data_IF_238714833950
#
_entry.id   IF_238714833950
#
_cell.length_a   1.000
_cell.length_b   1.000
_cell.length_c   1.000
_cell.angle_alpha   90.00
_cell.angle_beta   90.00
_cell.angle_gamma   90.00
#
_symmetry.space_group_name_H-M   'P 1'
#
loop_
_entity.id
_entity.type
_entity.pdbx_description
1 polymer ?
#
# COMPACT_ATOMS: atom_id res chain seq x y z
N UNK A 1 -2.02 20.91 18.65
CA UNK A 1 -1.48 19.23 18.74
C UNK A 1 -1.36 19.01 17.32
N UNK A 2 0.23 18.55 16.42
CA UNK A 2 0.05 18.12 15.27
C UNK A 2 0.00 16.68 15.49
N UNK A 3 -1.23 16.10 15.57
CA UNK A 3 -1.01 14.39 15.77
C UNK A 3 -0.78 13.64 14.19
N UNK A 4 0.44 12.52 14.52
CA UNK A 4 0.75 12.07 13.43
C UNK A 4 1.99 12.57 12.60
N UNK A 5 3.27 12.26 12.89
CA UNK A 5 4.07 12.94 12.02
C UNK A 5 4.78 11.57 11.57
N UNK A 6 4.06 10.82 10.84
CA UNK A 6 4.91 9.32 10.72
C UNK A 6 4.60 9.28 8.89
N UNK A 7 5.18 8.71 7.95
CA UNK A 7 5.28 9.04 6.68
C UNK A 7 5.40 7.76 6.46
N UNK A 8 4.79 6.56 5.82
CA UNK A 8 5.00 5.53 5.20
C UNK A 8 5.03 5.13 3.81
N UNK A 9 6.79 4.77 3.32
CA UNK A 9 7.15 4.71 2.02
C UNK A 9 7.29 2.86 1.93
N UNK A 10 7.55 2.88 0.41
CA UNK A 10 7.70 1.32 0.25
C UNK A 10 9.19 0.98 -0.67
N UNK A 11 9.73 0.33 -0.09
CA UNK A 11 11.10 -0.25 -1.53
C UNK A 11 10.53 -2.00 -1.61
N UNK A 12 10.31 -2.00 -2.59
CA UNK A 12 10.10 -3.82 -2.88
C UNK A 12 9.48 -3.98 -2.30
N UNK A 13 9.82 -5.06 -1.50
CA UNK A 13 8.40 -5.79 0.16
C UNK A 13 8.30 -5.23 1.31
N UNK A 14 9.53 -4.40 1.69
CA UNK A 14 9.21 -3.66 2.10
C UNK A 14 8.91 -1.98 2.46
N UNK A 15 8.00 -2.10 3.75
CA UNK A 15 7.55 -0.81 3.95
C UNK A 15 8.14 -0.20 4.93
N UNK A 16 8.58 0.84 5.52
CA UNK A 16 8.86 1.96 6.23
C UNK A 16 8.04 2.97 6.81
N UNK A 17 8.04 2.90 8.43
CA UNK A 17 7.72 4.06 9.15
C UNK A 17 8.76 5.06 8.91
N UNK A 18 8.84 6.52 8.92
CA UNK A 18 9.53 7.25 9.08
C UNK A 18 9.10 8.57 9.73
N UNK A 19 10.10 8.67 10.72
CA UNK A 19 9.51 10.04 11.33
C UNK A 19 9.33 11.18 10.15
N UNK A 20 8.61 11.68 10.20
CA UNK A 20 7.98 12.93 9.08
C UNK A 20 9.43 14.48 9.64
N UNK A 21 9.38 14.45 10.84
CA UNK A 21 10.34 15.51 11.29
C UNK A 21 11.96 15.36 11.88
N UNK A 22 12.00 14.38 11.70
CA UNK A 22 13.75 13.98 11.82
C UNK A 22 14.12 12.84 10.99
N UNK A 23 13.09 12.64 10.00
CA UNK A 23 13.28 11.18 9.04
C UNK A 23 14.34 9.98 9.47
N UNK A 24 14.16 9.86 10.57
CA UNK A 24 14.50 8.44 11.55
C UNK A 24 13.78 7.50 10.88
N UNK A 25 13.85 6.21 10.92
CA UNK A 25 13.11 5.05 9.96
C UNK A 25 12.66 4.85 11.87
N UNK A 26 11.46 4.73 11.98
CA UNK A 26 10.63 3.81 13.16
C UNK A 26 10.79 2.87 13.07
N UNK A 27 10.29 2.19 11.86
CA UNK A 27 10.02 0.16 12.09
C UNK A 27 10.71 0.24 10.15
N UNK A 28 10.36 -1.02 10.45
CA UNK A 28 10.32 -1.97 8.81
C UNK A 28 9.63 -3.43 9.21
N UNK A 29 9.05 -3.28 7.84
CA UNK A 29 7.77 -4.53 7.56
C UNK A 29 8.13 -5.07 6.44
N UNK A 30 8.31 -6.50 6.62
CA UNK A 30 8.57 -7.08 5.28
C UNK A 30 7.14 -7.36 5.04
N UNK A 31 6.26 -7.20 4.13
CA UNK A 31 5.24 -7.96 4.22
C UNK A 31 5.41 -9.09 2.92
N UNK A 32 4.30 -9.94 3.38
CA UNK A 32 4.26 -11.33 3.27
C UNK A 32 3.47 -11.41 1.91
N UNK A 33 3.80 -11.75 0.71
CA UNK A 33 3.16 -11.62 -0.41
C UNK A 33 3.98 -13.04 -1.40
N UNK A 34 3.39 -13.63 -2.11
CA UNK A 34 3.48 -14.64 -2.76
C UNK A 34 4.45 -14.05 -4.18
N UNK A 35 5.79 -14.80 -3.50
CA UNK A 35 6.84 -14.83 -4.93
C UNK A 35 7.56 -13.54 -4.47
N UNK A 36 8.57 -13.05 -5.69
CA UNK A 36 9.30 -11.71 -5.83
C UNK A 36 8.62 -10.99 -6.20
N UNK A 37 7.06 -10.54 -5.72
CA UNK A 37 6.62 -9.59 -6.39
C UNK A 37 6.63 -8.53 -5.66
N UNK A 38 6.83 -7.05 -5.99
CA UNK A 38 7.12 -5.58 -5.19
C UNK A 38 5.25 -5.49 -5.01
N UNK A 39 5.82 -4.67 -4.26
CA UNK A 39 4.64 -3.40 -3.37
C UNK A 39 4.91 -1.98 -4.71
N UNK A 40 3.40 -2.07 -5.40
CA UNK A 40 3.23 -0.80 -5.79
C UNK A 40 2.78 -0.02 -5.68
N UNK A 41 1.22 0.18 -5.20
CA UNK A 41 0.85 1.12 -4.01
C UNK A 41 0.73 1.22 -2.29
N UNK A 42 0.82 1.95 -1.76
CA UNK A 42 0.33 1.92 -0.30
C UNK A 42 -0.46 3.32 -0.28
N UNK A 43 -1.26 3.20 0.42
CA UNK A 43 -1.93 4.31 1.09
C UNK A 43 -2.40 4.22 2.70
N UNK A 44 -2.68 5.00 3.37
CA UNK A 44 -2.74 5.10 4.71
C UNK A 44 -3.93 5.50 4.88
N UNK A 45 -5.10 5.31 5.64
CA UNK A 45 -6.12 5.62 5.85
C UNK A 45 -6.71 5.33 7.41
N UNK A 46 -6.68 6.56 8.46
CA UNK A 46 -7.08 5.71 10.07
C UNK A 46 -6.62 4.72 10.34
N UNK A 47 -6.57 3.70 10.94
CA UNK A 47 -6.10 2.69 11.43
C UNK A 47 -5.55 1.78 10.37
N UNK A 48 -5.69 1.66 9.27
CA UNK A 48 -5.33 0.69 8.12
C UNK A 48 -3.88 1.33 7.04
N UNK A 49 -3.56 0.42 7.07
CA UNK A 49 -2.58 0.35 6.28
C UNK A 49 -2.50 -0.06 4.67
N UNK A 50 -2.99 0.54 3.43
CA UNK A 50 -3.74 -0.60 2.49
C UNK A 50 -2.62 -0.69 0.81
N UNK A 51 -1.92 -1.87 0.98
CA UNK A 51 -1.00 -2.25 -0.14
C UNK A 51 -1.34 -3.22 -1.21
N UNK A 52 -1.05 -2.83 -2.24
CA UNK A 52 -1.26 -3.63 -3.32
C UNK A 52 0.15 -4.16 -4.05
N UNK A 53 0.23 -5.56 -4.27
CA UNK A 53 1.32 -5.92 -4.78
C UNK A 53 1.43 -5.80 -6.31
N UNK A 54 2.91 -5.82 -7.33
CA UNK A 54 2.90 -6.31 -8.54
C UNK A 54 2.02 -7.67 -9.30
N UNK A 55 1.47 -7.52 -10.32
CA UNK A 55 0.94 -8.54 -10.86
C UNK A 55 0.12 -9.64 -9.91
N UNK A 56 -0.37 -8.57 -8.94
CA UNK A 56 -1.81 -9.26 -7.89
C UNK A 56 -2.95 -9.05 -8.25
N UNK A 57 -4.27 -9.99 -7.61
CA UNK A 57 -5.31 -9.36 -8.00
C UNK A 57 -5.92 -9.14 -5.92
N UNK A 58 -5.14 -8.97 -5.19
CA UNK A 58 -5.23 -9.31 -4.29
C UNK A 58 -5.20 -7.57 -3.70
N UNK A 59 -5.69 -6.91 -2.61
CA UNK A 59 -5.31 -5.96 -1.74
C UNK A 59 -5.43 -5.73 -0.55
N UNK A 60 -4.32 -6.29 0.09
CA UNK A 60 -3.85 -6.52 1.60
C UNK A 60 -4.24 -5.09 2.76
N UNK A 61 -4.79 -5.71 3.46
CA UNK A 61 -4.59 -4.39 4.79
C UNK A 61 -4.04 -4.65 6.33
N UNK A 62 -3.42 -3.88 6.02
CA UNK A 62 -2.11 -4.13 7.81
C UNK A 62 -2.77 -3.03 8.54
N UNK A 63 -2.36 -3.07 9.83
CA UNK A 63 -2.64 -2.62 11.07
C UNK A 63 -1.89 -1.49 11.06
N UNK A 64 -1.85 0.07 11.26
CA UNK A 64 -0.36 0.98 10.67
C UNK A 64 0.14 0.93 11.99
N UNK A 65 -0.46 0.54 13.41
CA UNK A 65 0.51 0.60 14.13
C UNK A 65 1.05 -0.50 14.33
N UNK A 66 0.27 -2.08 14.66
CA UNK A 66 1.09 -3.60 14.99
C UNK A 66 1.31 -3.93 13.68
N UNK A 67 1.39 -3.44 12.11
CA UNK A 67 1.95 -4.06 11.30
C UNK A 67 1.22 -5.19 11.05
N UNK A 68 0.17 -5.58 11.65
CA UNK A 68 -0.32 -7.20 11.73
C UNK A 68 -1.48 -6.91 10.42
N UNK A 69 -1.32 -8.08 9.81
CA UNK A 69 -1.92 -8.43 8.46
C UNK A 69 -3.39 -8.20 9.30
N UNK A 70 -4.17 -8.10 8.40
CA UNK A 70 -5.54 -8.14 8.72
C UNK A 70 -6.72 -8.96 7.64
N UNK A 71 -6.16 -8.50 6.75
CA UNK A 71 -7.20 -9.30 5.61
C UNK A 71 -6.11 -9.11 3.94
N UNK A 72 -6.70 -10.09 3.37
CA UNK A 72 -6.80 -10.23 2.01
C UNK A 72 -8.01 -10.28 0.98
N UNK A 73 -8.14 -9.10 0.30
CA UNK A 73 -9.29 -8.78 -0.73
C UNK A 73 -9.11 -9.02 -1.83
N UNK A 74 -9.82 -9.82 -2.56
CA UNK A 74 -9.65 -10.01 -4.02
C UNK A 74 -10.75 -9.33 -4.96
N UNK A 75 -9.89 -8.39 -5.68
CA UNK A 75 -10.40 -7.64 -6.77
C UNK A 75 -10.71 -8.22 -7.79
N UNK A 76 -10.42 -9.03 -8.24
CA UNK A 76 -10.35 -10.04 -9.63
C UNK A 76 -11.88 -9.46 -10.54
N UNK A 77 -12.66 -10.29 -9.76
CA UNK A 77 -14.14 -10.25 -10.45
C UNK A 77 -14.41 -7.98 -10.67
N UNK A 78 -13.68 -7.20 -10.00
CA UNK A 78 -14.28 -5.75 -10.44
C UNK A 78 -12.94 -5.32 -11.30
N UNK A 79 -11.72 -6.02 -11.11
CA UNK A 79 -10.80 -5.11 -11.94
C UNK A 79 -11.29 -5.87 -13.35
N UNK A 80 -11.77 -7.05 -13.74
CA UNK A 80 -12.04 -7.67 -15.07
C UNK A 80 -13.22 -6.55 -15.51
N UNK A 81 -14.43 -6.32 -14.56
CA UNK A 81 -15.51 -6.08 -15.41
C UNK A 81 -15.04 -4.19 -15.66
N UNK A 82 -14.12 -3.58 -14.89
CA UNK A 82 -13.43 -2.61 -14.86
C UNK A 82 -12.41 -2.42 -16.33
N UNK A 83 -12.15 -3.32 -16.37
CA UNK A 83 -10.52 -3.32 -17.58
C UNK A 83 -11.74 -4.06 -19.07
N UNK A 84 -12.55 -4.96 -18.76
CA UNK A 84 -13.45 -4.70 -20.05
C UNK A 84 -14.31 -3.62 -20.32
N UNK A 85 -14.91 -3.02 -19.81
CA UNK A 85 -15.11 -1.65 -20.00
C UNK A 85 -14.10 -0.13 -20.83
N UNK A 86 -12.55 -0.88 -20.23
CA UNK A 86 -11.83 0.69 -20.29
C UNK A 86 -10.65 0.10 -21.75
N UNK A 87 -11.22 -0.46 -22.75
CA UNK A 87 -10.61 -1.32 -24.22
C UNK A 87 -10.60 0.53 -24.82
N UNK A 88 -9.21 1.26 -24.16
CA UNK A 88 -9.21 2.64 -24.94
C UNK A 88 -8.25 3.78 -24.44
N UNK A 89 -8.61 3.25 -22.45
CA UNK A 89 -8.02 4.56 -21.52
C UNK A 89 -6.75 4.29 -20.97
N UNK A 90 -5.75 4.87 -21.17
CA UNK A 90 -4.72 5.15 -20.52
C UNK A 90 -4.46 4.88 -19.18
N UNK A 91 -3.66 3.98 -18.76
CA UNK A 91 -3.74 4.26 -17.00
C UNK A 91 -3.12 5.24 -16.64
N UNK A 92 -3.43 5.92 -15.49
CA UNK A 92 -3.00 7.35 -14.43
C UNK A 92 -1.91 6.68 -13.32
N UNK A 93 -0.99 6.78 -12.72
CA UNK A 93 -0.17 6.60 -11.94
C UNK A 93 -0.47 7.23 -10.49
N UNK A 94 -1.19 6.80 -9.52
CA UNK A 94 -1.16 7.74 -8.38
C UNK A 94 0.20 7.37 -7.40
N UNK A 95 0.80 8.28 -7.41
CA UNK A 95 1.75 8.29 -6.61
C UNK A 95 1.26 9.36 -5.55
N UNK A 96 1.33 8.66 -4.19
CA UNK A 96 1.07 9.45 -3.12
C UNK A 96 1.75 11.01 -2.85
N UNK A 97 1.25 12.28 -2.44
CA UNK A 97 1.59 13.56 -2.49
C UNK A 97 1.48 13.59 -0.78
N UNK A 98 2.09 14.03 0.26
CA UNK A 98 1.79 14.67 1.62
C UNK A 98 0.72 15.83 1.42
N UNK A 99 -0.27 15.59 2.11
CA UNK A 99 -0.87 17.17 2.87
C UNK A 99 -0.53 17.56 4.01
#
# INVERSE_FOLDING_TARGET
QAEDGIVYATCARRVFAINALTAEIMRILELKGEGDRSVKYLAHSGVGLWTAFSDSTYVSLYHAETFEHLQNIDIAADVAKTIGAREGSKPAYVSALLA
#
